data_IF_589368807110
#
_entry.id   IF_589368807110
#
_cell.length_a   1.000
_cell.length_b   1.000
_cell.length_c   1.000
_cell.angle_alpha   90.00
_cell.angle_beta   90.00
_cell.angle_gamma   90.00
#
_symmetry.space_group_name_H-M   'P 1'
#
loop_
_entity.id
_entity.type
_entity.pdbx_description
1 polymer ?
#
# COMPACT_ATOMS: atom_id res chain seq x y z
N UNK A 1 14.06 -0.23 -0.88
CA UNK A 1 14.93 -1.30 -0.51
C UNK A 1 15.53 -0.72 1.11
N UNK A 2 14.91 -0.58 2.00
CA UNK A 2 15.08 0.52 3.05
C UNK A 2 14.78 -0.99 3.79
N UNK A 3 16.08 -0.54 4.96
CA UNK A 3 16.56 -1.84 5.54
C UNK A 3 14.92 -1.72 6.99
N UNK A 4 14.83 -0.57 7.64
CA UNK A 4 13.59 -0.52 8.12
C UNK A 4 12.20 -1.23 7.63
N UNK A 5 12.01 -0.53 6.66
CA UNK A 5 10.60 -0.82 5.95
C UNK A 5 10.61 -2.02 5.72
N UNK A 6 11.51 -3.28 5.43
CA UNK A 6 11.81 -4.86 5.48
C UNK A 6 12.07 -5.41 6.50
N UNK A 7 12.99 -4.67 7.27
CA UNK A 7 12.41 -5.19 8.86
C UNK A 7 11.17 -5.48 9.51
N UNK A 8 10.07 -4.22 9.31
CA UNK A 8 9.06 -3.97 9.61
C UNK A 8 8.18 -5.11 8.94
N UNK A 9 8.13 -5.77 7.65
CA UNK A 9 7.29 -5.97 6.95
C UNK A 9 7.73 -7.68 7.23
N UNK A 10 9.10 -8.16 7.49
CA UNK A 10 9.59 -9.67 7.71
C UNK A 10 9.17 -9.70 9.79
N UNK A 11 9.27 -8.79 10.20
CA UNK A 11 8.45 -8.59 11.82
C UNK A 11 6.69 -9.24 11.34
N UNK A 12 6.31 -8.39 10.81
CA UNK A 12 4.63 -8.27 10.50
C UNK A 12 4.07 -9.61 10.21
N UNK A 13 4.92 -10.31 8.96
CA UNK A 13 4.53 -11.41 8.21
C UNK A 13 4.76 -12.58 9.74
N UNK A 14 5.86 -12.96 9.98
CA UNK A 14 6.65 -13.58 11.21
C UNK A 14 5.09 -13.86 12.23
N UNK A 15 4.54 -12.36 12.34
CA UNK A 15 2.91 -12.59 13.15
C UNK A 15 2.06 -12.66 13.05
N UNK A 16 1.98 -12.70 11.87
CA UNK A 16 0.59 -13.12 11.10
C UNK A 16 -0.41 -11.96 10.43
N UNK A 17 0.22 -11.18 10.44
CA UNK A 17 -0.34 -10.25 10.30
C UNK A 17 0.27 -9.65 8.42
N UNK A 18 -1.38 -8.73 8.24
CA UNK A 18 -1.42 -8.45 6.59
C UNK A 18 -0.46 -7.49 6.10
N UNK A 19 0.38 -7.68 5.45
CA UNK A 19 0.76 -6.49 4.69
C UNK A 19 0.70 -6.35 3.24
N UNK A 20 0.23 -4.91 2.96
CA UNK A 20 0.53 -4.70 1.56
C UNK A 20 1.72 -3.48 1.57
N UNK A 21 2.48 -4.05 0.63
CA UNK A 21 3.95 -3.32 0.03
C UNK A 21 3.44 -2.21 -1.11
N UNK A 22 3.59 -0.74 -1.07
CA UNK A 22 3.48 -0.19 -1.92
C UNK A 22 5.43 0.34 -2.79
N UNK A 23 5.55 0.29 -3.73
CA UNK A 23 6.81 -0.12 -4.40
C UNK A 23 6.80 0.37 -6.05
N UNK A 24 8.33 1.38 -6.39
CA UNK A 24 8.65 1.61 -7.36
C UNK A 24 9.48 0.87 -7.78
N UNK A 25 10.31 2.11 -8.98
CA UNK A 25 11.25 1.21 -9.47
C UNK A 25 11.03 0.10 -9.99
N UNK A 26 12.14 -0.72 -9.83
CA UNK A 26 12.02 -2.95 -9.80
C UNK A 26 11.42 -3.29 -9.32
N UNK A 27 10.71 -2.52 -7.76
CA UNK A 27 9.69 -3.14 -6.56
C UNK A 27 11.16 -3.51 -5.50
N UNK A 28 12.14 -4.24 -5.91
CA UNK A 28 13.27 -4.67 -5.05
C UNK A 28 12.79 -5.48 -3.79
N UNK A 29 13.45 -6.19 -2.69
CA UNK A 29 12.97 -6.77 -1.80
C UNK A 29 11.44 -6.84 -0.93
N UNK A 30 11.06 -5.34 -0.81
CA UNK A 30 10.11 -5.15 -0.23
C UNK A 30 8.84 -5.82 -0.97
N UNK A 31 8.81 -5.46 -2.54
CA UNK A 31 7.96 -6.67 -3.44
C UNK A 31 7.69 -8.03 -3.30
N UNK A 32 9.02 -8.51 -3.11
CA UNK A 32 8.95 -9.69 -2.78
C UNK A 32 8.35 -10.83 -1.43
N UNK A 33 8.62 -9.51 -0.23
CA UNK A 33 8.31 -9.89 1.26
C UNK A 33 6.97 -9.47 1.70
N UNK A 34 6.19 -8.61 1.00
CA UNK A 34 5.17 -8.02 1.27
C UNK A 34 4.10 -9.17 0.71
N UNK A 35 2.32 -9.18 1.27
CA UNK A 35 2.27 -10.33 1.19
C UNK A 35 1.12 -9.85 -0.07
N UNK A 36 0.74 -8.18 0.17
CA UNK A 36 -0.20 -7.81 -1.05
C UNK A 36 0.82 -7.03 -1.57
N UNK A 37 0.80 -5.86 -2.63
CA UNK A 37 0.77 -4.31 -2.81
C UNK A 37 0.72 -4.34 -4.19
N UNK A 38 0.79 -2.75 -4.37
CA UNK A 38 0.97 -2.00 -5.67
C UNK A 38 2.30 -1.66 -6.50
N UNK A 39 2.51 -1.78 -7.32
CA UNK A 39 4.05 -1.83 -7.99
C UNK A 39 3.45 -1.02 -8.84
N UNK A 40 4.83 0.42 -8.63
CA UNK A 40 4.36 1.38 -9.81
C UNK A 40 5.77 1.18 -10.90
N UNK A 41 5.65 0.70 -11.77
CA UNK A 41 6.95 0.34 -12.56
C UNK A 41 7.30 2.00 -13.25
N UNK A 42 8.01 2.49 -12.73
CA UNK A 42 8.18 4.19 -13.07
C UNK A 42 9.87 3.80 -12.49
N UNK A 43 10.71 4.40 -13.16
CA UNK A 43 11.91 5.00 -12.92
C UNK A 43 11.87 6.59 -12.19
N UNK A 44 10.58 7.06 -11.72
CA UNK A 44 10.80 8.42 -11.23
C UNK A 44 10.11 8.41 -9.94
N UNK A 45 10.91 8.90 -9.12
CA UNK A 45 10.35 8.60 -7.76
C UNK A 45 9.22 9.70 -7.27
N UNK A 46 9.10 10.88 -8.05
CA UNK A 46 8.06 11.69 -7.76
C UNK A 46 6.55 11.27 -8.59
N UNK A 47 6.79 10.81 -9.22
CA UNK A 47 5.68 9.85 -10.04
C UNK A 47 5.56 8.98 -9.39
N UNK A 48 5.92 8.10 -8.83
CA UNK A 48 5.84 6.77 -7.92
C UNK A 48 4.94 7.38 -7.00
N UNK A 49 5.68 8.28 -6.05
CA UNK A 49 5.09 9.14 -4.80
C UNK A 49 3.69 9.70 -5.03
N UNK A 50 3.32 10.27 -6.24
CA UNK A 50 2.35 10.92 -6.83
C UNK A 50 1.30 9.75 -6.57
N UNK A 51 1.43 8.71 -7.45
CA UNK A 51 0.58 7.90 -7.89
C UNK A 51 0.55 6.66 -6.13
N UNK A 52 1.38 6.64 -5.39
CA UNK A 52 1.09 6.29 -3.64
C UNK A 52 0.19 6.68 -3.36
N UNK A 53 0.08 8.14 -3.29
CA UNK A 53 -0.52 8.89 -2.33
C UNK A 53 -2.19 9.14 -3.10
N UNK A 54 -2.57 9.30 -4.55
CA UNK A 54 -3.51 9.23 -5.34
C UNK A 54 -4.50 7.75 -4.52
N UNK A 55 -3.83 6.47 -4.25
CA UNK A 55 -4.18 5.11 -4.08
C UNK A 55 -4.09 5.47 -2.00
N UNK A 56 -3.54 6.58 -1.48
CA UNK A 56 -4.04 6.56 -0.32
C UNK A 56 -5.26 7.67 0.06
N UNK A 57 -5.01 8.07 -0.74
CA UNK A 57 -6.30 9.03 -0.66
C UNK A 57 -7.37 8.24 -1.17
N UNK A 58 -7.57 7.03 -1.78
CA UNK A 58 -8.55 6.52 -2.36
C UNK A 58 -9.04 5.26 -1.04
N UNK A 59 -7.96 4.60 -0.60
CA UNK A 59 -8.26 4.16 0.58
C UNK A 59 -9.20 4.63 1.94
N UNK A 60 -8.26 5.89 2.10
CA UNK A 60 -9.03 7.01 2.94
C UNK A 60 -10.51 7.26 2.73
N UNK A 61 -11.01 7.32 1.72
CA UNK A 61 -12.08 8.02 0.68
C UNK A 61 -12.85 7.01 1.31
N UNK A 62 -13.21 5.57 0.84
CA UNK A 62 -13.45 3.99 1.12
C UNK A 62 -13.53 3.76 2.40
N UNK A 63 -12.60 3.84 3.61
CA UNK A 63 -12.52 3.46 5.10
C UNK A 63 -13.99 4.48 5.39
N UNK A 64 -14.14 6.07 5.31
CA UNK A 64 -14.49 7.30 5.52
C UNK A 64 -16.17 6.88 5.06
N UNK A 65 -15.97 6.40 3.84
CA UNK A 65 -17.75 6.02 2.88
C UNK A 65 -18.34 5.18 3.48
N UNK A 66 -17.35 3.45 4.28
CA UNK A 66 -17.93 2.99 4.92
C UNK A 66 -18.45 3.10 6.33
N UNK A 67 -18.06 3.74 6.94
CA UNK A 67 -17.85 4.42 8.15
C UNK A 67 -19.31 5.06 8.06
N UNK A 68 -19.37 5.62 7.19
CA UNK A 68 -20.59 6.77 7.09
C UNK A 68 -21.96 6.47 5.88
N UNK A 69 -21.81 4.97 5.75
CA UNK A 69 -22.66 4.75 4.33
C UNK A 69 -22.80 5.38 3.61
N UNK A 70 -21.87 5.77 3.09
CA UNK A 70 -21.87 6.68 1.80
C UNK A 70 -21.08 6.36 0.76
N UNK A 71 -21.59 6.45 -0.45
CA UNK A 71 -20.65 6.30 -2.19
C UNK A 71 -21.41 4.20 -2.05
N UNK A 72 -20.44 4.06 -2.42
CA UNK A 72 -20.59 2.40 -2.93
C UNK A 72 -21.08 1.62 -1.38
N UNK A 73 -21.08 2.30 -0.23
CA UNK A 73 -21.72 1.69 0.91
C UNK A 73 -23.36 2.37 1.23
N UNK A 74 -23.83 2.95 0.39
CA UNK A 74 -25.09 3.84 0.74
C UNK A 74 -26.09 2.86 0.38
N UNK A 75 -27.12 2.42 1.20
CA UNK A 75 -28.05 1.42 1.32
C UNK A 75 -27.78 0.10 1.16
N UNK A 76 -26.56 -0.41 2.30
CA UNK A 76 -26.27 -1.22 3.00
C UNK A 76 -26.52 -1.66 4.11
#
# INVERSE_FOLDING_TARGET
NSPNVLNAVDWANRHGLVTLGLTGYKGGRLRELARHGLHVDLMDMGMVESIHLCLFHWVLNDVFARINSEGRYAGV
#
